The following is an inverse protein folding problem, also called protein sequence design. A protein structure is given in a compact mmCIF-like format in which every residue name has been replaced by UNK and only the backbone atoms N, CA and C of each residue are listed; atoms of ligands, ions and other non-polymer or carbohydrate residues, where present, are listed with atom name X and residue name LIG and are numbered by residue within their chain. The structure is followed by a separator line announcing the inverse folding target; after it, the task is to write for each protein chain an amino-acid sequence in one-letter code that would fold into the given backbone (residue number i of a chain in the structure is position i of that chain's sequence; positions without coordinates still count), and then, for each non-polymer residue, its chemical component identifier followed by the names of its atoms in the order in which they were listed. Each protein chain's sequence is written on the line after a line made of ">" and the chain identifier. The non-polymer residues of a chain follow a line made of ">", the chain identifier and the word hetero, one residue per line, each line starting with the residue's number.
data_IF_250411210058
#
_entry.id   IF_250411210058
#
_cell.length_a   1.000
_cell.length_b   1.000
_cell.length_c   1.000
_cell.angle_alpha   90.00
_cell.angle_beta   90.00
_cell.angle_gamma   90.00
#
_symmetry.space_group_name_H-M   'P 1'
#
loop_
_entity.id
_entity.type
_entity.pdbx_description
1 polymer ?
#
# COMPACT_ATOMS: atom_id res chain seq x y z
N UNK A 1 -37.11 22.69 -34.35
CA UNK A 1 -38.37 21.55 -34.07
C UNK A 1 -38.26 20.17 -34.06
N UNK A 2 -37.09 19.65 -33.28
CA UNK A 2 -38.03 18.78 -32.04
C UNK A 2 -37.92 17.21 -32.63
N UNK A 3 -37.53 16.16 -32.58
CA UNK A 3 -36.96 16.12 -30.55
C UNK A 3 -36.78 14.40 -31.12
N UNK A 4 -35.78 14.25 -29.72
CA UNK A 4 -35.35 12.56 -29.39
C UNK A 4 -34.59 11.33 -30.62
N UNK A 5 -34.11 10.47 -29.83
CA UNK A 5 -34.28 10.11 -28.22
C UNK A 5 -32.54 9.51 -28.08
N UNK A 6 -32.00 9.26 -26.77
CA UNK A 6 -30.76 8.66 -26.20
C UNK A 6 -30.90 7.18 -26.68
N UNK A 7 -29.49 6.01 -26.89
CA UNK A 7 -29.43 5.45 -25.36
C UNK A 7 -28.39 5.76 -24.46
N UNK A 8 -28.71 5.62 -23.38
CA UNK A 8 -27.93 5.47 -22.40
C UNK A 8 -27.50 4.06 -22.72
N UNK A 9 -25.83 4.06 -22.61
CA UNK A 9 -24.89 2.87 -22.52
C UNK A 9 -24.21 3.05 -21.21
N UNK A 10 -24.95 2.59 -20.07
CA UNK A 10 -24.68 1.79 -18.80
C UNK A 10 -23.27 1.22 -18.78
N UNK A 11 -21.84 2.02 -19.05
CA UNK A 11 -21.15 1.75 -19.13
C UNK A 11 -20.13 1.33 -17.53
N UNK A 12 -20.51 0.45 -16.99
CA UNK A 12 -19.97 -0.15 -15.94
C UNK A 12 -18.35 -0.64 -16.04
N UNK A 13 -17.62 0.64 -16.60
CA UNK A 13 -16.20 0.47 -17.18
C UNK A 13 -15.61 0.11 -15.74
N UNK A 14 -15.76 -1.58 -15.58
CA UNK A 14 -14.73 -2.22 -14.96
C UNK A 14 -13.10 -1.27 -15.60
N UNK A 15 -12.72 -0.64 -14.88
CA UNK A 15 -11.57 0.14 -15.33
C UNK A 15 -10.74 -1.08 -14.33
N UNK A 16 -10.20 -1.93 -15.34
CA UNK A 16 -9.22 -2.79 -14.48
C UNK A 16 -7.93 -1.89 -14.39
N UNK A 17 -8.17 -1.29 -14.03
CA UNK A 17 -6.62 -0.30 -13.58
C UNK A 17 -5.52 -0.71 -12.81
N UNK A 18 -4.14 -0.73 -12.99
CA UNK A 18 -3.43 -1.53 -12.04
C UNK A 18 -3.71 -1.35 -11.12
N UNK A 19 -3.13 -2.56 -10.20
CA UNK A 19 -3.80 -2.89 -8.70
C UNK A 19 -2.77 -1.64 -8.01
N UNK A 20 -2.86 -0.82 -7.43
CA UNK A 20 -2.53 0.10 -6.42
C UNK A 20 -2.10 -0.30 -5.31
N UNK A 21 -0.99 0.16 -4.57
CA UNK A 21 -0.56 -0.36 -2.97
C UNK A 21 -1.49 -0.42 -2.38
N UNK A 22 -2.52 1.22 -2.48
CA UNK A 22 -3.22 1.11 -1.71
C UNK A 22 -4.90 0.06 -1.68
N UNK A 23 -5.14 -0.86 -2.50
CA UNK A 23 -6.10 -1.82 -2.73
C UNK A 23 -5.26 -3.16 -1.65
N UNK A 24 -4.20 -3.31 -1.55
CA UNK A 24 -2.99 -3.78 -1.02
C UNK A 24 -3.93 -3.81 0.28
N UNK A 25 -3.04 -2.55 0.62
CA UNK A 25 -3.17 -2.22 2.19
C UNK A 25 -3.99 -2.40 2.87
N UNK A 26 -5.04 -1.75 2.36
CA UNK A 26 -6.62 -1.85 2.47
C UNK A 26 -7.20 -2.80 3.02
N UNK A 27 -6.69 -3.99 2.83
CA UNK A 27 -7.06 -5.57 3.22
C UNK A 27 -6.49 -5.98 4.61
N UNK A 28 -5.27 -5.49 4.67
CA UNK A 28 -4.52 -5.86 5.80
C UNK A 28 -5.39 -5.63 7.02
N UNK A 29 -5.20 -6.81 7.72
CA UNK A 29 -5.72 -6.58 9.15
C UNK A 29 -4.45 -6.09 10.32
N UNK A 30 -4.80 -6.06 11.70
CA UNK A 30 -3.49 -5.75 12.06
C UNK A 30 -2.07 -6.02 12.11
N UNK A 31 -2.15 -7.15 11.91
CA UNK A 31 -0.74 -7.88 11.98
C UNK A 31 -0.21 -7.78 10.85
N UNK A 32 -0.84 -7.80 9.74
CA UNK A 32 0.06 -7.63 8.04
C UNK A 32 0.13 -5.84 8.19
N UNK A 33 -0.53 -4.77 8.70
CA UNK A 33 -0.07 -4.03 8.57
C UNK A 33 1.22 -3.20 9.36
N UNK A 34 1.40 -3.97 10.98
CA UNK A 34 2.20 -3.45 11.32
C UNK A 34 3.95 -4.22 10.89
N UNK A 35 3.23 -5.82 10.09
CA UNK A 35 4.90 -6.18 9.06
C UNK A 35 4.83 -5.11 8.42
N UNK A 36 4.11 -4.84 7.24
CA UNK A 36 4.06 -3.84 6.40
C UNK A 36 4.76 -2.68 7.09
N UNK A 37 4.32 -1.58 8.19
CA UNK A 37 5.20 -0.44 8.67
C UNK A 37 6.71 -0.38 9.30
N UNK A 38 6.73 -1.43 9.79
CA UNK A 38 8.22 -2.55 10.23
C UNK A 38 8.93 -2.58 9.03
N UNK A 39 8.25 -3.19 7.72
CA UNK A 39 9.31 -3.33 6.61
C UNK A 39 9.97 -1.78 6.38
N UNK A 40 9.10 -0.39 6.33
CA UNK A 40 9.47 0.25 5.96
C UNK A 40 9.94 1.17 6.75
N UNK A 41 10.84 0.72 7.91
CA UNK A 41 11.19 1.25 8.82
C UNK A 41 12.40 2.97 8.91
N UNK A 42 13.14 2.43 7.49
CA UNK A 42 14.10 3.24 7.51
C UNK A 42 13.40 4.98 6.84
N UNK A 43 12.18 4.89 6.41
CA UNK A 43 11.66 5.65 6.30
C UNK A 43 10.59 6.23 7.49
N UNK A 44 9.63 5.35 7.82
CA UNK A 44 9.02 5.85 9.15
C UNK A 44 9.51 6.43 10.68
N UNK A 45 10.91 5.72 11.05
CA UNK A 45 11.69 5.47 11.92
C UNK A 45 10.53 5.37 13.40
N UNK A 46 9.45 4.60 13.15
CA UNK A 46 8.91 3.63 14.16
C UNK A 46 8.88 3.13 15.34
N UNK A 47 9.29 3.50 17.04
CA UNK A 47 9.88 2.13 17.74
C UNK A 47 8.71 1.67 18.06
N UNK A 48 9.21 0.82 18.78
CA UNK A 48 7.63 -0.71 19.18
C UNK A 48 7.07 -0.14 19.65
N UNK A 49 6.98 0.91 20.52
CA UNK A 49 5.95 1.76 21.91
C UNK A 49 5.08 2.81 20.52
N UNK A 50 4.94 3.24 19.54
CA UNK A 50 4.52 3.57 18.06
C UNK A 50 3.47 2.45 17.54
N UNK A 51 4.41 1.51 17.34
CA UNK A 51 3.76 0.20 16.30
C UNK A 51 2.73 -0.36 18.01
N UNK A 52 3.01 -0.35 18.80
CA UNK A 52 2.06 -1.18 19.91
C UNK A 52 0.71 -0.10 20.28
N UNK A 53 1.01 1.29 19.32
CA UNK A 53 -0.38 2.25 19.87
C UNK A 53 -1.23 1.80 18.66
N UNK A 54 -0.55 1.21 17.15
CA UNK A 54 -1.28 1.11 16.58
C UNK A 54 -2.00 -0.33 16.64
N UNK A 55 -1.65 -1.57 17.17
CA UNK A 55 -2.22 -2.34 17.80
C UNK A 55 -3.33 -2.49 18.50
N UNK A 56 -2.93 -1.42 19.46
CA UNK A 56 -4.07 -1.34 20.89
C UNK A 56 -5.39 -0.47 20.11
N UNK A 57 -5.50 0.20 19.20
CA UNK A 57 -6.50 1.18 18.66
C UNK A 57 -6.81 0.27 17.51
N UNK A 58 -6.20 -0.97 17.25
CA UNK A 58 -6.70 -1.84 16.14
C UNK A 58 -7.32 -1.34 14.72
N UNK A 59 -5.81 -0.81 14.67
CA UNK A 59 -5.83 0.05 13.06
C UNK A 59 -5.64 -0.93 11.94
N UNK A 60 -6.33 -1.27 11.30
CA UNK A 60 -6.88 -1.94 10.15
C UNK A 60 -5.43 -1.15 8.95
N UNK A 61 -5.19 -1.86 8.41
CA UNK A 61 -4.91 -0.89 6.74
C UNK A 61 -5.55 -0.75 6.08
N UNK A 62 -6.99 -0.55 6.14
CA UNK A 62 -7.96 0.41 6.13
C UNK A 62 -8.29 1.78 6.65
N UNK A 63 -8.23 1.56 8.12
CA UNK A 63 -8.36 2.09 8.92
C UNK A 63 -6.97 3.46 8.80
N UNK A 64 -5.75 2.65 8.66
CA UNK A 64 -4.59 3.51 8.54
C UNK A 64 -4.50 4.35 7.20
N UNK A 65 -5.19 3.82 6.15
CA UNK A 65 -5.42 4.93 4.70
C UNK A 65 -6.14 6.14 4.68
N UNK A 66 -7.22 5.64 5.71
CA UNK A 66 -8.51 6.81 5.96
C UNK A 66 -8.18 7.98 7.18
N UNK A 67 -7.14 7.34 7.83
CA UNK A 67 -6.72 8.13 8.70
C UNK A 67 -6.07 9.20 8.84
N UNK A 68 -6.04 10.61 9.23
CA UNK A 68 -5.03 12.09 9.02
C UNK A 68 -4.60 12.12 10.28
N UNK A 69 -3.19 13.14 10.17
CA UNK A 69 -2.04 13.79 11.28
C UNK A 69 -3.34 13.75 12.63
N UNK A 70 -4.45 14.66 12.50
CA UNK A 70 -5.21 14.88 13.89
C UNK A 70 -5.59 13.10 14.40
N UNK A 71 -5.55 12.22 14.00
CA UNK A 71 -6.74 10.98 14.18
C UNK A 71 -5.77 9.85 15.26
N UNK A 72 -3.94 10.22 14.07
CA UNK A 72 -2.77 9.86 14.70
C UNK A 72 -2.68 10.38 16.58
N UNK A 73 -2.69 11.58 15.83
CA UNK A 73 -2.26 12.31 17.79
C UNK A 73 -3.45 11.30 18.75
N UNK A 74 -5.05 11.39 18.16
CA UNK A 74 -6.12 11.37 18.69
C UNK A 74 -5.92 9.70 19.43
N UNK A 75 -5.10 9.04 18.55
CA UNK A 75 -4.54 7.80 19.15
C UNK A 75 -2.96 7.41 20.12
N UNK A 76 -2.75 8.67 20.71
CA UNK A 76 -1.74 8.92 21.45
C UNK A 76 -0.56 8.99 20.48
N UNK A 77 -0.14 8.85 19.67
CA UNK A 77 1.58 8.76 18.85
C UNK A 77 1.51 10.40 18.71
N UNK A 78 3.21 10.43 19.30
CA UNK A 78 3.36 11.66 18.83
C UNK A 78 4.11 12.21 17.54
N UNK A 79 4.09 13.78 17.86
CA UNK A 79 4.14 14.39 16.38
C UNK A 79 4.96 13.91 15.35
N UNK A 80 6.25 13.30 15.73
CA UNK A 80 6.85 12.98 14.93
C UNK A 80 6.44 11.31 13.83
N UNK A 81 6.47 10.39 14.41
CA UNK A 81 5.80 9.18 13.66
C UNK A 81 4.67 9.55 13.29
N UNK A 82 3.42 10.10 13.88
CA UNK A 82 1.98 10.89 13.55
C UNK A 82 2.40 11.59 12.17
N UNK A 83 3.23 12.25 12.27
CA UNK A 83 3.79 13.24 10.19
C UNK A 83 4.28 12.03 9.46
N UNK A 84 4.99 10.85 10.16
CA UNK A 84 5.38 9.84 9.27
C UNK A 84 4.45 9.55 8.46
N UNK A 85 3.48 9.01 9.52
CA UNK A 85 2.33 7.76 9.03
C UNK A 85 1.60 8.64 8.34
N UNK A 86 1.01 9.62 8.79
CA UNK A 86 0.36 10.56 7.83
C UNK A 86 0.59 10.83 6.18
N UNK A 87 1.73 11.43 6.03
CA UNK A 87 2.47 11.27 5.25
C UNK A 87 2.68 10.05 3.98
N UNK A 88 3.12 8.96 4.90
CA UNK A 88 3.23 7.63 3.70
C UNK A 88 2.04 7.44 3.85
N UNK A 89 0.91 7.23 4.07
CA UNK A 89 -0.35 6.92 4.04
C UNK A 89 -1.05 7.59 2.48
N UNK A 90 -0.75 8.63 2.30
CA UNK A 90 -0.77 9.56 1.16
C UNK A 90 0.42 8.51 -0.16
N UNK A 91 1.70 8.72 0.29
CA UNK A 91 2.44 8.09 -0.71
C UNK A 91 1.53 6.49 -1.28
N UNK A 92 1.09 5.73 -0.46
CA UNK A 92 0.98 4.46 -0.28
C UNK A 92 -0.65 4.28 -1.53
N UNK A 93 -1.39 5.74 -1.33
CA UNK A 93 -2.39 5.58 -2.36
C UNK A 93 -2.16 6.17 -3.76
N UNK A 94 -1.01 6.76 -3.81
CA UNK A 94 -0.46 7.73 -5.14
C UNK A 94 0.03 6.35 -5.30
N UNK A 95 0.89 5.19 -5.08
CA UNK A 95 1.62 4.11 -5.71
C UNK A 95 0.99 3.04 -6.30
N UNK A 96 1.37 3.14 -8.06
CA UNK A 96 0.89 2.31 -8.56
C UNK A 96 1.85 1.19 -8.39
N UNK A 97 1.45 0.11 -8.38
CA UNK A 97 1.99 -1.79 -8.74
C UNK A 97 2.32 -1.84 -10.03
N UNK A 98 3.67 -1.48 -10.23
CA UNK A 98 3.97 -1.87 -11.65
C UNK A 98 3.85 -3.03 -12.30
N UNK A 99 3.16 -3.72 -13.01
CA UNK A 99 2.88 -5.10 -13.83
C UNK A 99 4.32 -6.23 -13.89
N UNK A 100 4.56 -6.77 -13.43
CA UNK A 100 6.06 -7.75 -13.57
C UNK A 100 6.35 -8.32 -15.18
N UNK A 101 5.04 -8.12 -16.06
CA UNK A 101 5.35 -7.78 -17.40
C UNK A 101 5.60 -6.81 -17.71
N UNK A 102 5.76 -5.62 -17.08
CA UNK A 102 6.33 -4.46 -17.81
C UNK A 102 7.84 -4.25 -17.29
N UNK A 103 8.06 -4.98 -16.45
CA UNK A 103 9.70 -5.32 -16.03
C UNK A 103 10.51 -5.82 -17.47
N UNK A 104 11.05 -4.61 -17.75
CA UNK A 104 12.03 -4.44 -19.10
C UNK A 104 13.27 -5.12 -18.79
N UNK A 105 13.90 -4.79 -17.31
CA UNK A 105 14.99 -5.28 -17.65
C UNK A 105 15.03 -5.97 -15.97
N UNK A 106 16.66 -6.87 -15.93
CA UNK A 106 16.88 -7.28 -14.84
C UNK A 106 16.53 -6.93 -13.60
N UNK A 107 17.11 -5.11 -13.50
CA UNK A 107 17.21 -4.66 -12.39
C UNK A 107 16.19 -4.46 -12.01
N UNK A 108 15.05 -3.89 -13.07
CA UNK A 108 13.32 -3.43 -12.23
C UNK A 108 12.97 -4.81 -12.06
N UNK A 109 13.17 -5.74 -12.05
CA UNK A 109 12.80 -7.45 -11.99
C UNK A 109 12.91 -7.44 -10.51
N UNK A 110 14.71 -6.90 -10.22
CA UNK A 110 15.13 -6.92 -8.53
C UNK A 110 14.50 -5.86 -7.89
N UNK A 111 14.32 -4.36 -8.36
CA UNK A 111 13.49 -3.29 -7.49
C UNK A 111 12.28 -4.02 -6.86
N UNK A 112 11.36 -4.91 -7.57
CA UNK A 112 10.25 -5.66 -7.57
C UNK A 112 10.17 -6.85 -6.56
N UNK A 113 11.44 -7.68 -6.15
CA UNK A 113 11.59 -8.42 -5.89
C UNK A 113 12.02 -8.24 -4.36
N UNK A 114 13.02 -6.72 -4.36
CA UNK A 114 13.89 -6.48 -2.85
C UNK A 114 12.55 -5.77 -2.29
N UNK A 115 11.62 -5.07 -3.06
CA UNK A 115 10.34 -4.38 -2.36
C UNK A 115 9.32 -5.69 -1.32
N UNK A 116 9.56 -6.82 -1.67
CA UNK A 116 9.00 -8.11 -1.28
C UNK A 116 9.53 -8.65 -0.44
N UNK A 117 10.39 -8.21 -0.02
CA UNK A 117 11.98 -8.63 0.85
C UNK A 117 12.77 -9.90 0.65
N UNK A 118 12.27 -10.15 -0.53
CA UNK A 118 13.31 -11.41 -1.72
C UNK A 118 14.36 -10.94 -1.41
N UNK A 119 15.31 -10.71 -0.34
CA UNK A 119 16.68 -9.93 -0.69
C UNK A 119 17.53 -10.44 -1.87
N UNK A 120 17.64 -12.19 -1.56
CA UNK A 120 18.85 -12.75 -2.35
C UNK A 120 18.33 -14.16 -3.06
N UNK A 121 17.17 -14.13 -3.55
CA UNK A 121 16.57 -15.15 -3.86
C UNK A 121 17.22 -15.46 -5.33
N UNK A 122 18.39 -15.69 -5.22
CA UNK A 122 18.93 -15.91 -6.73
C UNK A 122 17.88 -16.35 -7.74
N UNK A 123 17.42 -15.64 -9.12
CA UNK A 123 16.41 -15.83 -9.71
C UNK A 123 16.54 -17.13 -10.27
N UNK A 124 17.98 -17.50 -10.32
CA UNK A 124 18.08 -19.53 -10.90
C UNK A 124 17.10 -20.54 -10.06
N UNK A 125 16.93 -20.06 -8.73
CA UNK A 125 16.55 -20.50 -7.88
C UNK A 125 14.73 -20.54 -7.90
N UNK A 126 14.27 -19.70 -8.48
CA UNK A 126 12.79 -20.01 -9.16
C UNK A 126 12.66 -21.17 -9.84
N UNK A 127 12.39 -22.36 -9.33
CA UNK A 127 12.29 -23.73 -10.25
C UNK A 127 11.77 -23.46 -11.91
N UNK A 128 12.01 -23.99 -12.44
CA UNK A 128 11.34 -23.27 -13.52
C UNK A 128 9.96 -24.35 -13.67
N UNK A 129 8.72 -23.47 -13.77
CA UNK A 129 7.61 -24.18 -13.57
C UNK A 129 7.42 -25.04 -14.35
N UNK A 130 6.89 -26.14 -13.67
CA UNK A 130 7.37 -27.72 -14.14
C UNK A 130 5.50 -28.03 -14.91
#
# INVERSE_FOLDING_TARGET
>A
MSEQSTPTSTTTSSEKSAPTLAKVVQKYDIEQLINFLCGENDDLKLDKDDLKIICEEKITGHVFLNSTKQDFIDYGLKGGPTKSLADFAKEVKEKILKSFSSCKTKQEVKEVFNKFRYRDADITSILPFK
#
